data_IF_784524596578
#
_entry.id   IF_784524596578
#
_cell.length_a   1.000
_cell.length_b   1.000
_cell.length_c   1.000
_cell.angle_alpha   90.00
_cell.angle_beta   90.00
_cell.angle_gamma   90.00
#
_symmetry.space_group_name_H-M   'P 1'
#
loop_
_entity.id
_entity.type
_entity.pdbx_description
1 polymer ?
#
# COMPACT_ATOMS: atom_id res chain seq x y z
N UNK A 1 7.21 -30.19 34.23
CA UNK A 1 8.83 -31.33 33.91
C UNK A 1 9.78 -30.51 33.19
N UNK A 2 10.67 -30.18 34.01
CA UNK A 2 12.15 -29.27 33.64
C UNK A 2 12.73 -30.12 32.30
N UNK A 3 12.44 -29.27 31.10
CA UNK A 3 13.07 -29.46 29.75
C UNK A 3 14.77 -29.27 30.42
N UNK A 4 15.17 -30.55 30.01
CA UNK A 4 16.96 -30.44 29.67
C UNK A 4 17.69 -29.69 28.91
N UNK A 5 18.50 -29.00 29.35
CA UNK A 5 19.12 -27.77 28.21
C UNK A 5 19.46 -28.47 27.07
N UNK A 6 20.00 -30.01 26.79
CA UNK A 6 19.77 -30.22 25.23
C UNK A 6 18.22 -30.23 24.95
N UNK A 7 16.97 -30.32 25.17
CA UNK A 7 16.46 -30.33 24.79
C UNK A 7 15.79 -28.99 24.50
N UNK A 8 15.97 -27.88 25.22
CA UNK A 8 15.98 -26.42 25.04
C UNK A 8 16.38 -25.75 23.95
N UNK A 9 17.99 -26.42 23.48
CA UNK A 9 18.90 -25.90 22.65
C UNK A 9 18.15 -26.49 21.22
N UNK A 10 17.58 -27.61 21.19
CA UNK A 10 16.51 -27.94 20.21
C UNK A 10 15.35 -27.35 20.10
N UNK A 11 14.65 -26.98 20.94
CA UNK A 11 13.71 -26.34 20.43
C UNK A 11 13.75 -24.99 20.34
N UNK A 12 14.73 -24.45 20.26
CA UNK A 12 15.44 -22.69 20.56
C UNK A 12 15.92 -22.67 18.81
N UNK A 13 16.54 -24.31 18.43
CA UNK A 13 16.88 -24.23 17.23
C UNK A 13 15.82 -24.48 16.24
N UNK A 14 14.64 -25.28 16.56
CA UNK A 14 13.61 -25.61 15.72
C UNK A 14 13.00 -24.38 15.62
N UNK A 15 12.86 -23.31 16.23
CA UNK A 15 12.02 -22.41 16.46
C UNK A 15 12.71 -21.40 15.69
N UNK A 16 13.82 -20.72 15.63
CA UNK A 16 14.70 -20.00 14.47
C UNK A 16 14.44 -20.70 13.22
N UNK A 17 14.47 -21.86 13.36
CA UNK A 17 14.63 -22.54 11.75
C UNK A 17 12.80 -22.31 10.91
N UNK A 18 11.93 -22.36 11.96
CA UNK A 18 10.73 -21.83 11.78
C UNK A 18 10.38 -20.69 10.86
N UNK A 19 11.38 -19.30 12.04
CA UNK A 19 10.98 -18.05 11.73
C UNK A 19 11.33 -17.93 10.44
N UNK A 20 12.65 -18.55 10.09
CA UNK A 20 13.26 -18.72 8.85
C UNK A 20 12.57 -18.45 7.66
N UNK A 21 11.96 -19.67 7.70
CA UNK A 21 10.86 -20.20 6.99
C UNK A 21 9.49 -19.16 6.47
N UNK A 22 9.54 -19.06 7.33
CA UNK A 22 8.37 -18.14 7.33
C UNK A 22 8.60 -16.53 6.99
N UNK A 23 9.71 -16.00 6.70
CA UNK A 23 10.53 -14.99 6.73
C UNK A 23 10.67 -15.33 4.67
N UNK A 24 11.57 -16.39 4.29
CA UNK A 24 11.97 -16.67 3.29
C UNK A 24 10.15 -17.01 2.34
N UNK A 25 9.10 -17.47 2.76
CA UNK A 25 7.65 -17.40 1.86
C UNK A 25 7.37 -15.82 2.11
N UNK A 26 7.45 -15.15 2.72
CA UNK A 26 6.77 -14.33 2.66
C UNK A 26 7.73 -13.02 1.43
N UNK A 27 9.33 -13.17 1.73
CA UNK A 27 9.68 -12.57 0.61
C UNK A 27 9.38 -13.37 -1.01
N UNK A 28 9.03 -14.41 -1.04
CA UNK A 28 8.82 -15.19 -1.99
C UNK A 28 7.54 -14.81 -2.70
N UNK A 29 6.49 -14.79 -1.77
CA UNK A 29 5.21 -13.86 -2.26
C UNK A 29 5.08 -12.49 -2.59
N UNK A 30 5.95 -11.39 -2.08
CA UNK A 30 6.58 -10.58 -2.10
C UNK A 30 7.11 -10.40 -3.48
N UNK A 31 7.82 -10.92 -4.05
CA UNK A 31 8.15 -10.72 -5.28
C UNK A 31 7.61 -11.70 -6.21
N UNK A 32 6.69 -12.55 -6.30
CA UNK A 32 5.23 -12.83 -6.93
C UNK A 32 4.72 -11.63 -7.61
N UNK A 33 3.98 -10.95 -6.50
CA UNK A 33 3.37 -9.86 -6.81
C UNK A 33 4.41 -8.22 -7.84
N UNK A 34 5.08 -8.12 -7.46
CA UNK A 34 5.78 -7.58 -7.97
C UNK A 34 6.18 -8.11 -9.63
N UNK A 35 6.42 -9.06 -9.72
CA UNK A 35 6.46 -9.63 -11.15
C UNK A 35 5.30 -9.01 -11.85
N UNK A 36 3.94 -9.22 -11.28
CA UNK A 36 2.35 -9.47 -11.77
C UNK A 36 2.45 -7.93 -12.20
N UNK A 37 3.13 -6.66 -10.77
CA UNK A 37 3.08 -5.42 -11.35
C UNK A 37 3.78 -4.58 -12.15
N UNK A 38 4.82 -5.85 -12.44
CA UNK A 38 6.24 -5.32 -13.78
C UNK A 38 5.46 -6.10 -15.39
N UNK A 39 4.33 -6.99 -14.95
CA UNK A 39 3.79 -6.96 -16.64
C UNK A 39 2.59 -6.38 -16.31
N UNK A 40 1.88 -5.14 -15.58
CA UNK A 40 1.31 -4.24 -16.33
C UNK A 40 -0.20 -4.66 -15.57
N UNK A 41 -0.33 -6.16 -14.88
CA UNK A 41 -1.68 -6.51 -14.06
C UNK A 41 -1.68 -6.00 -13.09
N UNK A 42 -2.04 -4.11 -12.92
CA UNK A 42 -2.14 -3.59 -11.48
C UNK A 42 -3.23 -4.74 -10.76
N UNK A 43 -4.33 -4.96 -11.21
CA UNK A 43 -5.32 -5.38 -10.24
C UNK A 43 -5.03 -6.76 -9.41
N UNK A 44 -4.08 -7.79 -10.91
CA UNK A 44 -4.20 -8.88 -9.39
C UNK A 44 -2.95 -8.31 -8.93
N UNK A 45 -1.78 -7.77 -8.62
CA UNK A 45 -0.84 -7.13 -7.86
C UNK A 45 -1.57 -6.63 -6.56
N UNK A 46 -3.00 -6.01 -6.92
CA UNK A 46 -3.53 -5.18 -5.71
C UNK A 46 -4.14 -6.56 -4.63
N UNK A 47 -4.64 -7.41 -5.97
CA UNK A 47 -5.01 -8.95 -4.76
C UNK A 47 -4.08 -9.37 -3.79
N UNK A 48 -2.81 -9.73 -4.34
CA UNK A 48 -1.52 -10.28 -3.93
C UNK A 48 -0.94 -9.49 -2.84
N UNK A 49 -0.95 -8.32 -2.76
CA UNK A 49 -0.39 -7.31 -2.11
C UNK A 49 -1.59 -7.20 -0.88
N UNK A 50 -3.13 -7.14 -0.70
CA UNK A 50 -4.18 -6.97 0.22
C UNK A 50 -4.04 -8.73 0.77
N UNK A 51 -4.24 -9.48 -0.11
CA UNK A 51 -3.42 -10.85 0.68
C UNK A 51 -2.73 -10.96 1.54
N UNK A 52 -1.39 -10.42 1.02
CA UNK A 52 -0.38 -10.41 1.60
C UNK A 52 -0.40 -9.87 3.54
N UNK A 53 -1.17 -8.57 3.06
CA UNK A 53 -1.30 -8.03 4.16
C UNK A 53 -2.51 -8.90 5.07
N UNK A 54 -3.32 -9.93 4.98
CA UNK A 54 -4.05 -10.41 5.36
C UNK A 54 -3.10 -11.65 6.47
N UNK A 55 -2.55 -12.51 5.38
CA UNK A 55 -1.47 -13.33 5.97
C UNK A 55 -0.29 -13.41 6.96
N UNK A 56 0.49 -12.05 6.22
CA UNK A 56 1.86 -11.97 7.26
C UNK A 56 1.74 -10.35 7.83
N UNK A 57 0.62 -10.12 7.60
CA UNK A 57 0.44 -8.95 8.89
C UNK A 57 1.23 -7.16 7.79
N UNK A 58 0.99 -6.56 8.86
CA UNK A 58 1.52 -4.78 8.26
C UNK A 58 2.79 -4.84 7.64
N UNK A 59 3.16 -4.02 6.74
CA UNK A 59 4.65 -4.08 6.59
C UNK A 59 4.66 -2.33 5.50
N UNK A 60 5.29 -1.58 5.72
CA UNK A 60 5.55 -0.54 5.22
C UNK A 60 5.65 -1.03 3.79
N UNK A 61 6.82 -1.90 3.43
CA UNK A 61 6.89 -1.76 1.82
C UNK A 61 5.96 -2.68 1.23
N UNK A 62 4.80 -3.36 1.47
CA UNK A 62 3.48 -3.69 1.28
C UNK A 62 2.24 -2.68 1.28
N UNK A 63 2.19 -2.41 1.72
CA UNK A 63 1.39 -0.51 1.82
C UNK A 63 1.99 0.44 0.31
N UNK A 64 3.54 0.31 0.69
CA UNK A 64 3.53 0.90 -0.68
C UNK A 64 3.83 0.72 -1.82
N UNK A 65 3.81 -0.96 -2.18
CA UNK A 65 3.80 -1.27 -3.33
C UNK A 65 1.99 -1.56 -3.55
N UNK A 66 1.50 -1.86 -2.71
CA UNK A 66 -0.20 -1.55 -2.80
C UNK A 66 -0.89 -0.18 -3.56
N UNK A 67 -0.14 0.40 -2.48
CA UNK A 67 -0.27 2.22 -3.27
C UNK A 67 -0.04 2.54 -4.24
N UNK A 68 1.17 1.92 -4.91
CA UNK A 68 1.51 2.18 -6.41
C UNK A 68 0.82 1.59 -7.33
N UNK A 69 0.44 0.07 -7.19
CA UNK A 69 -1.21 -0.62 -7.75
C UNK A 69 -2.35 0.20 -8.34
N UNK A 70 -2.53 0.57 -6.81
CA UNK A 70 -3.82 1.57 -6.93
C UNK A 70 -3.50 3.15 -7.84
N UNK A 71 -2.53 3.37 -7.38
CA UNK A 71 -2.33 4.57 -8.47
C UNK A 71 -2.22 4.61 -10.17
N UNK A 72 -1.71 3.33 -10.09
CA UNK A 72 -1.70 2.62 -11.62
C UNK A 72 -2.89 2.59 -12.32
N UNK A 73 -3.58 2.07 -11.45
CA UNK A 73 -5.44 1.75 -11.58
C UNK A 73 -5.77 2.89 -11.43
N UNK A 74 -5.25 4.46 -11.55
CA UNK A 74 -6.01 5.39 -11.83
C UNK A 74 -6.81 5.47 -10.15
N UNK A 75 -6.67 4.80 -9.13
CA UNK A 75 -7.73 4.58 -7.90
C UNK A 75 -7.01 5.84 -6.68
N UNK A 76 -6.91 6.97 -6.99
CA UNK A 76 -6.30 7.59 -6.38
C UNK A 76 -6.20 7.56 -4.46
N UNK A 77 -7.75 7.40 -4.33
CA UNK A 77 -7.93 7.55 -2.99
C UNK A 77 -7.57 6.39 -1.58
N UNK A 78 -7.56 5.07 -2.63
CA UNK A 78 -7.08 3.96 -2.02
C UNK A 78 -5.31 4.21 -2.10
N UNK A 79 -4.91 4.76 -3.21
CA UNK A 79 -3.65 5.11 -3.01
C UNK A 79 -3.03 5.87 -2.11
N UNK A 80 -3.52 7.38 -1.57
CA UNK A 80 -2.97 7.77 -0.78
C UNK A 80 -3.92 7.51 0.56
N UNK A 81 -4.47 6.11 0.46
CA UNK A 81 -4.95 5.58 2.34
C UNK A 81 -3.37 4.52 2.39
N UNK A 82 -3.24 3.80 1.45
CA UNK A 82 -1.73 2.88 1.58
C UNK A 82 -0.23 3.47 1.62
N UNK A 83 -0.25 4.82 0.67
CA UNK A 83 0.83 5.40 1.21
C UNK A 83 0.88 6.37 2.60
N UNK A 84 -0.06 6.64 3.11
CA UNK A 84 -0.20 6.85 4.27
C UNK A 84 0.29 6.02 5.29
N UNK A 85 0.04 4.77 5.06
CA UNK A 85 -0.57 3.88 6.29
C UNK A 85 1.68 3.47 5.78
N UNK A 86 1.78 3.15 5.24
CA UNK A 86 3.05 2.70 4.88
C UNK A 86 4.50 4.08 5.48
N UNK A 87 4.15 5.23 5.07
CA UNK A 87 4.80 6.55 6.44
C UNK A 87 4.48 6.28 7.33
N UNK A 88 3.28 5.65 7.70
CA UNK A 88 3.53 5.49 9.57
C UNK A 88 4.29 4.15 10.16
N UNK A 89 4.64 3.47 9.24
CA UNK A 89 5.23 2.57 9.61
C UNK A 89 6.72 2.68 9.25
N UNK A 90 6.99 3.48 8.47
CA UNK A 90 8.79 4.04 8.04
C UNK A 90 8.37 5.73 7.39
N UNK A 91 8.00 6.21 8.73
CA UNK A 91 8.04 8.23 8.21
C UNK A 91 9.42 8.80 7.92
N UNK A 92 10.83 7.75 7.63
CA UNK A 92 11.71 8.55 7.04
C UNK A 92 12.14 8.13 5.44
N UNK A 93 11.13 7.30 4.78
CA UNK A 93 11.55 7.00 3.43
C UNK A 93 10.50 8.25 2.57
N UNK A 94 11.44 8.54 1.80
CA UNK A 94 11.31 10.02 1.27
C UNK A 94 10.74 9.16 -0.34
N UNK A 95 11.01 8.06 -0.34
CA UNK A 95 10.12 7.51 -2.18
C UNK A 95 8.22 7.65 -1.62
N UNK A 96 8.39 7.15 -0.35
CA UNK A 96 6.51 6.67 0.33
C UNK A 96 6.04 8.33 0.02
N UNK A 97 7.07 9.52 0.78
CA UNK A 97 6.60 10.77 0.96
C UNK A 97 6.54 11.34 -0.28
N UNK A 98 7.30 11.59 -1.26
CA UNK A 98 7.53 11.52 -2.72
C UNK A 98 5.87 10.87 -3.64
N UNK A 99 5.98 9.76 -3.65
CA UNK A 99 4.60 9.45 -4.17
C UNK A 99 3.49 9.58 -3.46
N UNK A 100 2.99 9.87 -2.11
CA UNK A 100 2.05 10.35 -1.78
C UNK A 100 2.30 12.14 -2.31
N UNK A 101 2.47 12.99 -2.03
CA UNK A 101 2.40 13.94 -2.68
C UNK A 101 2.28 14.20 -3.99
N UNK A 102 2.78 13.03 -5.02
CA UNK A 102 2.14 13.21 -6.51
C UNK A 102 0.61 12.66 -6.51
N UNK A 103 0.37 11.38 -5.67
CA UNK A 103 -1.49 11.09 -5.61
C UNK A 103 -2.09 11.81 -4.91
N UNK A 104 -1.94 12.73 -4.27
CA UNK A 104 -2.46 14.12 -3.42
C UNK A 104 -2.59 14.91 -4.54
N UNK A 105 -1.32 15.84 -5.29
CA UNK A 105 -1.90 16.32 -6.55
C UNK A 105 -3.10 16.28 -7.28
N UNK A 106 -2.34 14.78 -7.79
CA UNK A 106 -3.68 14.32 -8.78
C UNK A 106 -5.01 13.91 -8.20
N UNK A 107 -5.34 13.86 -6.84
CA UNK A 107 -6.39 14.08 -6.60
C UNK A 107 -6.88 15.40 -6.24
N UNK A 108 -6.20 16.50 -6.26
CA UNK A 108 -6.66 17.81 -6.21
C UNK A 108 -6.95 18.53 -7.44
N UNK A 109 -6.23 17.82 -8.66
CA UNK A 109 -6.40 18.42 -10.22
C UNK A 109 -7.56 17.73 -10.41
N UNK A 110 -8.39 16.51 -10.04
CA UNK A 110 -9.43 16.05 -10.47
C UNK A 110 -10.79 17.19 -9.67
N UNK A 111 -10.45 17.46 -8.92
CA UNK A 111 -11.37 17.81 -7.89
C UNK A 111 -11.64 19.24 -8.31
N UNK A 112 -11.31 20.04 -9.21
CA UNK A 112 -10.31 21.54 -9.67
C UNK A 112 -11.83 21.48 -11.00
N UNK A 113 -11.98 20.65 -11.59
CA UNK A 113 -13.61 20.52 -13.06
C UNK A 113 -14.06 20.27 -12.03
N UNK A 114 -14.73 19.80 -11.27
CA UNK A 114 -15.63 19.81 -10.91
C UNK A 114 -16.80 21.64 -9.90
N UNK A 115 -15.03 22.03 -9.64
CA UNK A 115 -15.43 23.21 -8.53
C UNK A 115 -15.36 24.32 -9.64
N UNK A 116 -14.82 24.54 -10.59
CA UNK A 116 -15.04 25.57 -12.12
C UNK A 116 -16.94 25.41 -12.54
N UNK A 117 -17.46 23.95 -12.30
CA UNK A 117 -18.64 23.35 -13.01
C UNK A 117 -19.48 24.27 -12.25
N UNK A 118 -19.49 23.75 -10.72
CA UNK A 118 -20.23 24.45 -9.38
C UNK A 118 -20.26 25.75 -9.43
N UNK A 119 -18.97 26.80 -9.90
CA UNK A 119 -18.78 28.16 -9.80
C UNK A 119 -19.69 28.74 -11.28
N UNK A 120 -19.51 28.12 -12.02
CA UNK A 120 -19.96 28.96 -13.60
C UNK A 120 -21.70 28.61 -13.13
N UNK A 121 -22.12 27.74 -12.58
CA UNK A 121 -23.31 27.09 -12.69
C UNK A 121 -24.44 28.17 -11.33
N UNK A 122 -23.46 28.19 -10.37
CA UNK A 122 -23.49 29.17 -9.75
C UNK A 122 -23.59 30.82 -9.77
N UNK A 123 -22.83 31.18 -10.99
CA UNK A 123 -22.57 32.59 -11.19
C UNK A 123 -24.00 32.71 -12.55
N UNK A 124 -23.93 31.91 -13.22
CA UNK A 124 -25.41 31.88 -13.83
C UNK A 124 -26.67 31.84 -13.67
N UNK A 125 -27.24 31.11 -11.89
CA UNK A 125 -28.13 31.54 -11.64
C UNK A 125 -27.91 32.93 -11.25
N UNK A 126 -27.20 33.37 -10.39
CA UNK A 126 -27.21 34.41 -9.95
C UNK A 126 -27.40 35.91 -10.91
N UNK A 127 -26.69 35.80 -11.83
CA UNK A 127 -26.76 36.51 -12.77
C UNK A 127 -28.32 36.65 -13.65
N UNK A 128 -28.90 35.44 -14.11
CA UNK A 128 -30.39 35.08 -13.78
C UNK A 128 -31.46 35.33 -13.21
N UNK A 129 -30.92 35.60 -12.03
CA UNK A 129 -32.44 36.32 -10.95
C UNK A 129 -32.20 37.71 -10.59
N UNK A 130 -31.64 38.91 -11.29
CA UNK A 130 -31.61 39.98 -11.63
C UNK A 130 -32.85 39.67 -12.97
#
# INVERSE_FOLDING_TARGET
MKMNINMKKIVFFLLVQFVAIGAFAQEAAIKEAEVVYTKEDYGKAIELYEGLLKTHGESAEIYYNLGNAYYKENKIAPAILNYERALLLDPGDGDIRFNLQLARQKSVDKIEPVGDFFLHRWFDKVQNMG
#
